data_IF_974786240377
#
_entry.id   IF_974786240377
#
_cell.length_a   1.000
_cell.length_b   1.000
_cell.length_c   1.000
_cell.angle_alpha   90.00
_cell.angle_beta   90.00
_cell.angle_gamma   90.00
#
_symmetry.space_group_name_H-M   'P 1'
#
loop_
_entity.id
_entity.type
_entity.pdbx_description
1 polymer ?
#
# COMPACT_ATOMS: atom_id res chain seq x y z
N UNK A 1 -44.46 -3.63 -38.22
CA UNK A 1 -44.23 -4.47 -37.61
C UNK A 1 -43.45 -5.55 -38.04
N UNK A 2 -42.37 -5.84 -39.25
CA UNK A 2 -41.19 -6.32 -39.96
C UNK A 2 -40.17 -6.05 -38.88
N UNK A 3 -39.64 -4.98 -38.11
CA UNK A 3 -38.52 -4.53 -37.16
C UNK A 3 -38.61 -5.08 -35.73
N UNK A 4 -39.95 -5.36 -34.94
CA UNK A 4 -40.38 -6.23 -33.90
C UNK A 4 -40.20 -7.83 -34.40
N UNK A 5 -40.30 -8.47 -35.54
CA UNK A 5 -40.34 -9.73 -35.80
C UNK A 5 -38.68 -9.91 -35.87
N UNK A 6 -38.16 -8.91 -36.79
CA UNK A 6 -36.52 -9.06 -36.74
C UNK A 6 -35.84 -9.11 -35.36
N UNK A 7 -36.31 -8.28 -34.60
CA UNK A 7 -35.42 -8.21 -33.34
C UNK A 7 -35.61 -9.02 -32.50
N UNK A 8 -37.21 -9.69 -32.36
CA UNK A 8 -37.16 -11.42 -31.79
C UNK A 8 -36.44 -12.11 -32.34
N UNK A 9 -36.81 -12.48 -33.82
CA UNK A 9 -35.35 -13.28 -34.62
C UNK A 9 -34.41 -13.32 -33.80
N UNK A 10 -33.91 -12.50 -33.74
CA UNK A 10 -32.15 -12.13 -33.71
C UNK A 10 -31.82 -12.23 -32.10
N UNK A 11 -33.18 -12.17 -31.28
CA UNK A 11 -32.68 -13.14 -29.34
C UNK A 11 -33.01 -14.47 -29.64
N UNK A 12 -34.00 -14.52 -30.27
CA UNK A 12 -33.90 -16.54 -30.82
C UNK A 12 -32.78 -16.67 -30.82
N UNK A 13 -32.13 -16.83 -31.91
CA UNK A 13 -30.86 -17.06 -32.19
C UNK A 13 -29.95 -17.06 -31.69
N UNK A 14 -29.64 -15.96 -31.02
CA UNK A 14 -28.41 -14.96 -30.02
C UNK A 14 -28.59 -16.51 -28.45
N UNK A 15 -30.00 -16.46 -28.59
CA UNK A 15 -30.19 -17.41 -26.80
C UNK A 15 -30.11 -19.33 -27.30
N UNK A 16 -30.15 -19.43 -28.74
CA UNK A 16 -29.74 -20.83 -29.45
C UNK A 16 -28.39 -21.46 -29.43
N UNK A 17 -27.50 -19.98 -29.27
CA UNK A 17 -26.09 -20.16 -29.13
C UNK A 17 -25.25 -20.27 -28.18
N UNK A 18 -25.58 -19.97 -27.41
CA UNK A 18 -25.46 -20.06 -25.76
C UNK A 18 -25.77 -21.32 -25.64
N UNK A 19 -27.15 -21.77 -25.80
CA UNK A 19 -27.26 -23.27 -24.62
C UNK A 19 -26.34 -24.31 -25.87
N UNK A 20 -25.53 -24.22 -26.57
CA UNK A 20 -25.27 -25.12 -27.11
C UNK A 20 -23.43 -25.35 -27.07
N UNK A 21 -23.16 -24.63 -25.78
CA UNK A 21 -21.76 -24.38 -24.97
C UNK A 21 -21.27 -25.38 -23.86
N UNK A 22 -22.59 -26.29 -23.42
CA UNK A 22 -21.93 -27.13 -22.22
C UNK A 22 -22.41 -28.68 -23.09
N UNK A 23 -21.41 -28.99 -24.02
CA UNK A 23 -21.12 -30.94 -24.14
C UNK A 23 -20.65 -31.02 -23.65
N UNK A 24 -20.49 -32.27 -22.68
CA UNK A 24 -19.51 -33.31 -21.85
C UNK A 24 -18.71 -33.29 -23.02
N UNK A 25 -17.35 -33.06 -22.02
CA UNK A 25 -16.26 -33.87 -22.45
C UNK A 25 -15.53 -34.57 -21.11
N UNK A 26 -16.27 -36.00 -20.31
CA UNK A 26 -15.75 -36.55 -19.99
C UNK A 26 -14.62 -37.71 -20.38
N UNK A 27 -13.27 -37.62 -20.28
CA UNK A 27 -12.65 -38.62 -20.09
C UNK A 27 -11.15 -38.48 -19.97
N UNK A 28 -10.91 -39.46 -19.13
CA UNK A 28 -9.60 -40.29 -18.56
C UNK A 28 -8.12 -39.25 -18.37
N UNK A 29 -8.06 -38.96 -16.88
CA UNK A 29 -6.56 -39.58 -16.19
C UNK A 29 -5.24 -38.89 -16.58
N UNK A 30 -4.31 -39.20 -15.68
CA UNK A 30 -3.94 -40.07 -14.61
C UNK A 30 -3.81 -39.79 -13.25
N UNK A 31 -4.12 -40.94 -12.40
CA UNK A 31 -4.08 -40.63 -10.74
C UNK A 31 -2.28 -41.11 -10.90
N UNK A 32 -2.41 -39.60 -10.13
CA UNK A 32 -0.54 -39.08 -9.40
C UNK A 32 -0.63 -40.41 -8.00
N UNK A 33 0.80 -41.08 -8.05
CA UNK A 33 1.22 -41.67 -6.77
C UNK A 33 0.85 -40.77 -5.88
N UNK A 34 0.75 -41.94 -4.50
CA UNK A 34 0.57 -41.35 -3.59
C UNK A 34 2.13 -41.40 -2.44
N UNK A 35 2.27 -40.36 -2.56
CA UNK A 35 3.65 -39.71 -2.08
C UNK A 35 3.35 -40.01 -0.46
N UNK A 36 4.86 -40.81 -0.02
CA UNK A 36 4.82 -41.46 1.74
C UNK A 36 4.70 -40.64 2.73
N UNK A 37 3.82 -40.67 3.34
CA UNK A 37 4.35 -40.16 4.91
C UNK A 37 5.35 -39.80 5.59
N UNK A 38 5.65 -38.80 5.77
CA UNK A 38 7.08 -37.95 6.75
C UNK A 38 6.57 -38.70 8.35
N UNK A 39 6.85 -40.12 8.37
CA UNK A 39 6.58 -40.43 9.96
C UNK A 39 8.02 -39.65 10.46
N UNK A 40 7.19 -38.83 11.54
CA UNK A 40 7.53 -37.81 12.26
C UNK A 40 8.25 -38.93 13.35
N UNK A 41 9.70 -38.94 13.82
CA UNK A 41 10.39 -38.99 15.11
C UNK A 41 10.18 -38.22 16.17
N UNK A 42 8.68 -38.68 17.45
CA UNK A 42 8.50 -38.39 18.92
C UNK A 42 9.94 -38.34 19.87
N UNK A 43 10.43 -37.26 19.46
CA UNK A 43 11.78 -37.53 20.72
C UNK A 43 10.75 -36.89 22.08
N UNK A 44 11.02 -37.57 22.58
CA UNK A 44 11.17 -37.37 23.95
C UNK A 44 10.95 -36.40 25.09
N UNK A 45 10.00 -36.56 25.78
CA UNK A 45 9.96 -35.60 27.08
C UNK A 45 10.54 -35.99 28.50
N UNK A 46 12.12 -35.41 28.45
CA UNK A 46 12.26 -35.51 29.77
C UNK A 46 12.38 -33.89 30.42
N UNK A 47 11.79 -34.62 31.45
CA UNK A 47 11.55 -33.22 32.91
C UNK A 47 12.69 -33.40 33.97
N UNK A 48 13.32 -31.95 33.86
CA UNK A 48 13.88 -31.76 35.00
C UNK A 48 14.85 -30.32 34.38
N UNK A 49 13.92 -29.46 35.99
CA UNK A 49 15.30 -28.85 36.66
C UNK A 49 14.62 -27.41 37.12
N UNK A 50 13.89 -27.19 38.62
CA UNK A 50 13.75 -25.98 39.05
C UNK A 50 14.88 -25.01 38.97
N UNK A 51 14.69 -23.99 38.07
CA UNK A 51 15.68 -22.41 38.52
C UNK A 51 14.70 -21.94 39.12
N UNK A 52 14.80 -21.83 40.57
CA UNK A 52 14.17 -20.74 41.34
C UNK A 52 15.28 -19.61 41.71
N UNK A 53 15.56 -18.29 40.85
CA UNK A 53 15.37 -17.01 40.43
C UNK A 53 15.30 -16.06 41.60
N UNK A 54 15.87 -16.03 43.22
CA UNK A 54 15.87 -15.55 43.96
C UNK A 54 16.49 -14.04 43.31
N UNK A 55 15.94 -13.22 43.16
CA UNK A 55 16.12 -11.78 43.15
C UNK A 55 17.18 -10.90 44.21
N UNK A 56 18.41 -11.28 43.99
CA UNK A 56 19.30 -10.43 45.61
C UNK A 56 19.06 -8.89 44.81
N UNK A 57 18.23 -7.97 45.70
CA UNK A 57 18.88 -6.54 45.49
C UNK A 57 20.26 -6.72 46.53
N UNK A 58 21.03 -5.93 45.90
CA UNK A 58 22.11 -5.59 46.46
C UNK A 58 21.42 -3.91 47.59
N UNK A 59 21.16 -4.10 48.77
CA UNK A 59 21.08 -3.12 48.94
C UNK A 59 22.65 -2.16 49.61
N UNK A 60 22.81 -0.91 49.05
CA UNK A 60 23.72 -0.37 49.11
C UNK A 60 22.70 0.92 50.01
N UNK A 61 23.10 1.31 51.05
CA UNK A 61 22.86 2.62 51.81
C UNK A 61 24.14 3.40 51.55
N UNK A 62 24.20 4.12 50.92
CA UNK A 62 25.66 5.28 50.77
C UNK A 62 24.57 6.91 50.92
N UNK A 63 25.22 7.44 52.63
CA UNK A 63 24.68 8.72 52.10
C UNK A 63 25.04 9.45 51.26
N UNK A 64 24.31 10.21 50.51
CA UNK A 64 24.24 11.73 49.42
C UNK A 64 25.23 12.62 49.91
N UNK A 65 26.34 13.08 49.64
CA UNK A 65 26.41 14.57 50.22
C UNK A 65 25.86 15.44 49.71
N UNK A 66 26.09 17.11 50.00
CA UNK A 66 24.90 17.93 49.50
C UNK A 66 25.93 18.18 48.65
N UNK A 67 25.50 19.23 47.50
CA UNK A 67 25.86 19.83 46.60
C UNK A 67 26.55 20.78 46.29
N UNK A 68 28.36 20.74 46.40
CA UNK A 68 29.01 22.00 46.71
C UNK A 68 27.85 23.18 45.80
N UNK A 69 28.38 24.18 46.76
CA UNK A 69 27.61 25.35 45.68
C UNK A 69 29.00 25.83 45.38
N UNK A 70 29.62 26.07 44.16
CA UNK A 70 30.68 26.77 43.32
C UNK A 70 30.02 27.43 42.34
N UNK A 71 30.52 28.63 42.42
CA UNK A 71 30.15 29.73 41.98
C UNK A 71 30.29 29.74 40.33
N UNK A 72 29.32 30.27 39.40
CA UNK A 72 29.19 30.05 38.59
C UNK A 72 29.90 31.82 37.94
N UNK A 73 30.91 31.15 37.48
CA UNK A 73 31.80 32.50 36.67
C UNK A 73 30.88 32.68 35.28
N UNK A 74 30.57 33.69 34.41
CA UNK A 74 30.18 34.29 33.99
C UNK A 74 31.24 33.40 32.41
N UNK A 75 30.58 32.70 31.75
CA UNK A 75 31.42 32.33 30.48
C UNK A 75 30.52 33.36 29.13
N UNK A 76 31.17 33.72 28.86
CA UNK A 76 31.36 34.52 27.20
C UNK A 76 30.80 33.54 26.36
N UNK A 77 29.59 33.79 26.12
CA UNK A 77 29.34 33.05 24.60
C UNK A 77 29.78 32.69 23.52
N UNK A 78 30.49 32.17 23.05
CA UNK A 78 31.04 32.47 21.87
C UNK A 78 30.36 32.19 20.90
N UNK A 79 29.22 31.76 20.50
CA UNK A 79 28.31 31.94 19.25
C UNK A 79 28.21 33.28 18.38
N UNK A 80 28.91 32.95 17.14
CA UNK A 80 28.75 34.00 15.95
C UNK A 80 27.51 34.20 15.77
N UNK A 81 27.18 35.28 15.46
CA UNK A 81 26.07 36.34 15.04
C UNK A 81 25.17 35.21 13.93
N UNK A 82 23.98 34.46 13.96
CA UNK A 82 23.27 34.44 12.81
C UNK A 82 23.55 35.19 11.22
N UNK A 83 24.51 34.82 10.28
CA UNK A 83 24.32 35.03 9.21
C UNK A 83 22.76 35.13 8.55
N UNK A 84 22.51 36.32 8.25
CA UNK A 84 21.61 36.66 7.80
C UNK A 84 21.37 35.69 6.25
N UNK A 85 19.89 35.75 5.88
CA UNK A 85 19.79 34.76 5.42
C UNK A 85 19.90 35.15 3.94
N UNK A 86 20.67 33.65 3.50
CA UNK A 86 21.01 33.41 1.68
C UNK A 86 19.41 33.13 1.14
N UNK A 87 19.87 34.30 -0.02
CA UNK A 87 19.00 33.97 -1.09
C UNK A 87 18.48 32.61 -1.69
N UNK A 88 18.03 31.89 -0.65
CA UNK A 88 17.30 30.44 -1.53
C UNK A 88 15.75 30.47 -2.01
N UNK A 89 16.20 30.85 -2.95
CA UNK A 89 14.75 30.53 -4.00
C UNK A 89 14.99 28.89 -3.61
N UNK A 90 14.14 28.66 -2.48
CA UNK A 90 13.37 27.11 -2.46
C UNK A 90 12.75 27.37 -3.32
N UNK A 91 12.21 26.98 -4.90
CA UNK A 91 11.45 26.36 -5.83
C UNK A 91 10.77 25.49 -4.76
N UNK A 92 9.42 25.66 -4.64
CA UNK A 92 8.79 25.10 -3.85
C UNK A 92 8.93 23.33 -4.98
N UNK A 93 9.22 22.35 -4.86
CA UNK A 93 9.33 21.09 -5.45
C UNK A 93 7.88 20.94 -5.37
N UNK A 94 6.63 20.95 -6.27
CA UNK A 94 5.61 20.31 -6.34
C UNK A 94 5.51 19.35 -5.28
N UNK A 95 4.60 19.31 -4.84
CA UNK A 95 4.21 17.93 -3.80
C UNK A 95 4.24 16.78 -4.88
N UNK A 96 4.82 16.27 -5.48
CA UNK A 96 4.39 15.17 -6.44
C UNK A 96 4.53 13.98 -5.62
N UNK A 97 3.77 13.59 -6.68
CA UNK A 97 2.94 12.09 -6.44
C UNK A 97 4.57 11.79 -6.69
N UNK A 98 4.98 10.66 -5.74
CA UNK A 98 6.24 10.48 -5.77
C UNK A 98 6.07 8.63 -6.85
N UNK A 99 4.94 7.89 -7.16
CA UNK A 99 4.15 7.13 -7.96
C UNK A 99 3.89 7.20 -8.73
N UNK A 100 4.05 8.70 -9.36
CA UNK A 100 3.41 9.42 -10.69
C UNK A 100 4.47 8.67 -12.17
N UNK A 101 3.56 8.60 -12.93
CA UNK A 101 4.41 7.57 -14.17
C UNK A 101 5.60 8.34 -14.68
N UNK A 102 6.49 7.82 -14.99
CA UNK A 102 7.74 8.68 -14.82
C UNK A 102 8.59 8.58 -16.54
N UNK A 103 9.07 9.29 -16.66
CA UNK A 103 9.44 9.43 -18.33
C UNK A 103 10.77 8.34 -18.62
N UNK A 104 10.22 7.18 -19.52
CA UNK A 104 10.49 5.74 -19.80
C UNK A 104 10.06 5.19 -19.39
N UNK A 105 8.97 5.17 -18.82
CA UNK A 105 7.84 3.92 -18.62
C UNK A 105 7.23 3.53 -20.03
N UNK A 106 7.12 4.34 -20.69
CA UNK A 106 6.31 3.94 -22.01
C UNK A 106 7.15 2.72 -22.72
N UNK A 107 8.52 2.28 -22.35
CA UNK A 107 9.25 1.16 -22.41
C UNK A 107 8.68 -0.36 -21.57
N UNK A 108 8.40 0.25 -20.31
CA UNK A 108 7.96 -0.68 -19.43
C UNK A 108 6.91 -1.86 -19.60
N UNK A 109 7.15 -2.80 -19.05
CA UNK A 109 5.39 -3.69 -19.17
C UNK A 109 4.74 -3.50 -17.90
N UNK A 110 3.57 -2.85 -18.56
CA UNK A 110 2.36 -2.54 -17.14
C UNK A 110 1.82 -3.69 -17.04
N UNK A 111 1.62 -3.96 -15.63
CA UNK A 111 1.03 -5.34 -14.86
C UNK A 111 0.40 -4.48 -13.99
N UNK A 112 -0.47 -5.59 -13.16
CA UNK A 112 -1.47 -5.46 -11.76
C UNK A 112 -0.55 -5.39 -10.77
N UNK A 113 -0.70 -4.77 -9.59
CA UNK A 113 -0.97 -5.02 -8.21
C UNK A 113 -2.22 -5.81 -7.54
N UNK A 114 -1.85 -6.47 -6.41
CA UNK A 114 -2.82 -6.67 -5.46
C UNK A 114 -2.94 -5.70 -4.40
N UNK A 115 -3.72 -5.27 -4.04
CA UNK A 115 -4.16 -3.98 -2.64
C UNK A 115 -5.01 -4.76 -1.98
N UNK A 116 -4.39 -5.29 -0.32
CA UNK A 116 -5.11 -5.48 0.43
C UNK A 116 -5.90 -4.88 1.09
N UNK A 117 -5.54 -3.48 1.06
CA UNK A 117 -6.10 -2.43 2.04
C UNK A 117 -5.84 -1.22 2.03
N UNK A 118 -7.04 -0.28 1.98
CA UNK A 118 -7.07 1.04 1.94
C UNK A 118 -7.88 2.05 2.83
N UNK A 119 -7.11 3.06 3.42
CA UNK A 119 -7.10 3.83 4.28
C UNK A 119 -7.28 5.68 3.93
N UNK A 120 -7.77 6.24 4.56
CA UNK A 120 -8.63 7.60 3.40
C UNK A 120 -8.20 8.15 5.22
N UNK A 121 -7.22 9.20 4.73
CA UNK A 121 -6.54 10.53 5.79
C UNK A 121 -7.16 11.74 5.16
N UNK A 122 -7.93 12.23 6.76
CA UNK A 122 -8.57 13.87 6.25
C UNK A 122 -7.26 14.78 7.34
N UNK A 123 -6.65 15.57 6.59
CA UNK A 123 -5.52 16.42 7.35
C UNK A 123 -6.36 17.64 7.98
N UNK A 124 -6.13 17.89 9.04
CA UNK A 124 -6.75 19.02 9.51
C UNK A 124 -6.22 20.59 9.35
N UNK A 125 -5.87 20.48 8.00
CA UNK A 125 -5.60 22.08 7.59
C UNK A 125 -6.99 22.33 7.04
N UNK A 126 -6.69 23.87 6.31
CA UNK A 126 -7.67 24.21 5.14
C UNK A 126 -7.01 25.08 3.97
N UNK A 127 -7.07 24.75 3.02
CA UNK A 127 -8.18 23.80 1.94
C UNK A 127 -7.70 22.03 3.18
N UNK A 128 -8.36 21.17 3.23
CA UNK A 128 -8.57 19.95 3.57
C UNK A 128 -7.90 19.60 2.71
N UNK A 129 -6.39 18.68 3.28
CA UNK A 129 -5.99 17.93 2.03
C UNK A 129 -6.27 16.18 2.52
N UNK A 130 -6.29 15.68 1.24
CA UNK A 130 -6.99 14.23 1.47
C UNK A 130 -5.42 13.65 1.28
N UNK A 131 -5.68 12.33 1.98
CA UNK A 131 -4.48 11.08 1.37
C UNK A 131 -5.18 10.09 1.33
N UNK A 132 -4.91 9.00 0.30
CA UNK A 132 -5.23 7.45 0.20
C UNK A 132 -3.74 6.37 0.76
N UNK A 133 -4.05 5.94 2.16
CA UNK A 133 -3.19 5.08 1.94
C UNK A 133 -3.23 4.08 1.55
N UNK A 134 -3.18 3.13 0.30
CA UNK A 134 -2.66 1.97 -0.17
C UNK A 134 -1.85 0.89 0.18
N UNK A 135 -2.14 -0.33 0.69
CA UNK A 135 -1.20 -1.06 1.46
C UNK A 135 -1.61 -2.69 0.46
N UNK A 136 -0.82 -3.43 0.19
CA UNK A 136 -1.09 -4.84 -0.92
C UNK A 136 0.92 -4.69 -1.34
N UNK A 137 0.66 -6.06 -2.70
CA UNK A 137 1.76 -6.61 -2.91
C UNK A 137 2.16 -5.68 -4.35
N UNK A 138 3.22 -6.30 -4.96
CA UNK A 138 4.02 -6.23 -6.07
C UNK A 138 3.95 -7.85 -6.51
N UNK A 139 3.67 -7.91 -8.10
CA UNK A 139 3.92 -9.02 -8.69
C UNK A 139 5.45 -10.15 -7.82
N UNK A 140 5.96 -8.72 -8.18
CA UNK A 140 7.75 -9.19 -8.03
C UNK A 140 8.51 -8.01 -7.50
N UNK A 141 9.55 -8.24 -6.80
CA UNK A 141 10.40 -6.81 -6.22
C UNK A 141 11.24 -6.21 -7.44
N UNK A 142 11.20 -6.85 -8.88
CA UNK A 142 11.75 -5.83 -9.83
C UNK A 142 10.38 -4.87 -10.14
N UNK A 143 9.13 -4.95 -10.16
CA UNK A 143 8.18 -4.39 -10.27
C UNK A 143 8.22 -3.43 -9.54
N UNK A 144 7.52 -1.85 -10.32
CA UNK A 144 7.67 -0.49 -9.50
C UNK A 144 6.51 -0.18 -9.94
N UNK A 145 5.62 0.63 -8.56
CA UNK A 145 4.49 0.82 -8.33
C UNK A 145 4.37 1.92 -9.06
N UNK A 146 3.30 2.68 -9.61
CA UNK A 146 2.44 3.66 -10.35
C UNK A 146 1.37 4.09 -9.96
N UNK A 147 1.21 5.32 -9.42
CA UNK A 147 -0.20 5.69 -9.46
C UNK A 147 -1.07 6.93 -9.99
N UNK A 148 -2.10 6.99 -10.61
CA UNK A 148 -2.73 8.26 -11.67
C UNK A 148 -4.24 8.42 -10.62
N UNK A 149 -4.03 9.46 -10.37
CA UNK A 149 -5.12 10.10 -9.65
C UNK A 149 -5.67 11.37 -10.29
N UNK A 150 -7.11 10.78 -10.61
CA UNK A 150 -7.82 11.61 -11.49
C UNK A 150 -8.70 13.16 -10.99
N UNK A 151 -8.37 13.96 -11.29
CA UNK A 151 -9.60 14.87 -10.67
C UNK A 151 -11.11 14.38 -10.36
N UNK A 152 -11.56 15.24 -9.60
CA UNK A 152 -13.01 14.40 -9.78
C UNK A 152 -14.28 14.54 -11.07
N UNK A 153 -14.69 13.63 -11.04
CA UNK A 153 -15.43 13.88 -12.12
C UNK A 153 -16.46 14.44 -12.02
N UNK A 154 -17.93 14.35 -12.68
CA UNK A 154 -19.24 14.84 -12.93
C UNK A 154 -20.16 14.53 -11.49
N UNK A 155 -19.69 13.54 -10.77
CA UNK A 155 -20.41 12.70 -9.92
C UNK A 155 -19.56 12.64 -8.56
N UNK A 156 -18.58 13.64 -8.64
CA UNK A 156 -17.56 13.65 -7.43
C UNK A 156 -16.71 12.15 -7.13
N UNK A 157 -16.39 11.51 -7.99
CA UNK A 157 -15.77 10.25 -7.90
C UNK A 157 -14.34 10.60 -8.15
N UNK A 158 -13.42 10.25 -7.37
CA UNK A 158 -11.89 10.18 -7.13
C UNK A 158 -11.26 8.90 -8.13
N UNK A 159 -11.26 8.85 -8.99
CA UNK A 159 -10.50 7.61 -10.03
C UNK A 159 -9.15 7.56 -9.86
N UNK A 160 -8.60 6.53 -8.70
CA UNK A 160 -7.44 6.12 -8.72
C UNK A 160 -6.88 4.70 -10.12
N UNK A 161 -5.85 4.71 -10.41
CA UNK A 161 -5.44 3.82 -11.25
C UNK A 161 -3.97 3.34 -10.82
N UNK A 162 -4.05 2.31 -9.73
CA UNK A 162 -2.62 1.69 -9.22
C UNK A 162 -2.24 0.47 -9.92
N UNK A 163 -1.32 0.62 -10.94
CA UNK A 163 -0.58 -0.63 -11.23
C UNK A 163 0.89 -0.77 -11.33
N UNK A 164 1.63 -1.85 -11.92
CA UNK A 164 2.79 -1.74 -11.62
C UNK A 164 3.77 -1.83 -13.39
N UNK A 165 4.81 -0.91 -13.09
CA UNK A 165 5.72 -1.60 -14.19
C UNK A 165 6.99 -2.30 -14.45
N UNK A 166 7.44 -3.38 -15.41
CA UNK A 166 8.64 -3.84 -15.20
C UNK A 166 9.52 -3.96 -16.99
N UNK A 167 10.89 -3.91 -16.60
CA UNK A 167 11.49 -4.07 -17.53
C UNK A 167 10.95 -5.42 -18.16
N UNK A 168 10.37 -5.86 -19.19
CA UNK A 168 10.46 -7.33 -20.12
C UNK A 168 11.98 -8.05 -20.29
N UNK A 169 13.00 -7.56 -20.18
CA UNK A 169 13.94 -8.09 -20.41
C UNK A 169 14.92 -8.34 -19.52
N UNK A 170 14.67 -8.07 -18.28
CA UNK A 170 15.14 -8.15 -17.13
C UNK A 170 14.81 -10.01 -16.22
N UNK A 171 15.52 -10.61 -16.10
CA UNK A 171 14.82 -12.22 -15.53
C UNK A 171 15.02 -12.22 -13.69
N UNK A 172 13.18 -11.74 -13.12
CA UNK A 172 13.06 -11.60 -11.56
C UNK A 172 13.20 -12.70 -10.77
N UNK A 173 13.12 -12.71 -9.33
CA UNK A 173 12.70 -13.88 -8.80
C UNK A 173 11.22 -13.58 -8.68
N UNK A 174 10.68 -14.81 -8.06
CA UNK A 174 9.12 -14.69 -8.39
C UNK A 174 8.90 -14.66 -6.62
N UNK A 175 8.64 -13.67 -6.07
CA UNK A 175 8.47 -13.10 -4.43
C UNK A 175 7.20 -11.91 -4.32
N UNK A 176 6.37 -12.19 -4.08
CA UNK A 176 5.43 -11.36 -4.02
C UNK A 176 6.39 -9.65 -2.79
N UNK A 177 6.31 -8.72 -3.54
CA UNK A 177 6.71 -6.87 -2.94
C UNK A 177 6.13 -6.14 -2.18
N UNK A 178 6.03 -6.13 -0.72
CA UNK A 178 4.64 -5.43 0.15
C UNK A 178 5.24 -3.98 -0.67
N UNK A 179 3.86 -3.59 -0.12
CA UNK A 179 4.17 -1.85 -0.34
C UNK A 179 3.15 -1.34 0.79
N UNK A 180 3.34 -0.21 1.11
CA UNK A 180 2.74 0.54 2.09
C UNK A 180 3.26 1.84 1.46
N UNK A 181 1.77 2.41 0.81
CA UNK A 181 2.31 3.72 0.23
C UNK A 181 0.82 5.05 0.70
N UNK A 182 1.38 6.47 0.92
CA UNK A 182 0.40 7.33 0.88
C UNK A 182 0.35 8.29 -0.43
N UNK A 183 -0.80 8.34 -1.18
CA UNK A 183 -0.91 9.35 -2.44
C UNK A 183 -1.77 10.54 -1.97
N UNK A 184 -1.73 11.25 -2.13
CA UNK A 184 -1.91 12.56 -2.18
C UNK A 184 -2.79 12.65 -3.27
N UNK A 185 -4.41 13.01 -2.89
CA UNK A 185 -5.69 13.02 -3.92
C UNK A 185 -6.16 14.56 -3.94
N UNK A 186 -5.37 15.55 -3.04
CA UNK A 186 -5.75 16.89 -3.30
C UNK A 186 -5.56 17.68 -2.47
N UNK A 187 -6.68 18.52 -2.57
CA UNK A 187 -6.82 19.90 -1.88
C UNK A 187 -8.21 19.95 -1.46
N UNK A 188 -9.37 20.28 -1.12
CA UNK A 188 -10.81 20.17 -1.03
C UNK A 188 -11.19 20.58 0.00
N UNK A 189 -12.18 21.74 -0.34
CA UNK A 189 -13.19 22.71 0.60
C UNK A 189 -14.37 22.39 1.29
N UNK A 190 -15.29 21.85 -0.09
CA UNK A 190 -16.76 21.34 0.43
C UNK A 190 -17.17 20.28 -0.41
N UNK A 191 -18.26 20.04 0.04
CA UNK A 191 -18.71 18.44 -1.27
C UNK A 191 -18.61 17.31 -0.10
N UNK A 192 -19.11 16.53 -1.05
CA UNK A 192 -19.42 14.68 -0.81
C UNK A 192 -18.66 14.32 -2.29
N UNK A 193 -17.45 13.31 -1.42
CA UNK A 193 -16.63 12.37 -2.63
C UNK A 193 -16.62 10.97 -2.38
N UNK A 194 -16.46 10.14 -3.61
CA UNK A 194 -16.15 9.28 -3.32
C UNK A 194 -14.95 8.62 -4.05
N UNK A 195 -14.14 7.54 -3.69
CA UNK A 195 -12.81 7.26 -3.84
C UNK A 195 -13.20 5.91 -4.57
N UNK A 196 -12.36 5.92 -5.78
CA UNK A 196 -12.23 4.86 -6.47
C UNK A 196 -10.87 4.36 -7.39
N UNK A 197 -10.50 2.98 -6.60
CA UNK A 197 -9.48 2.27 -6.96
C UNK A 197 -9.11 1.15 -8.00
N UNK A 198 -9.14 1.79 -8.70
CA UNK A 198 -8.84 0.47 -9.98
C UNK A 198 -10.58 -0.18 -10.87
N UNK A 199 -11.33 0.93 -10.37
CA UNK A 199 -12.78 0.93 -10.71
C UNK A 199 -14.01 0.24 -9.77
N UNK A 200 -13.26 -0.15 -8.57
CA UNK A 200 -13.95 -0.38 -7.00
C UNK A 200 -13.73 0.70 -6.24
N UNK A 201 -14.85 0.81 -5.80
CA UNK A 201 -15.32 2.01 -4.69
C UNK A 201 -14.28 1.37 -2.88
N UNK A 202 -13.85 2.38 -2.68
CA UNK A 202 -12.92 2.12 -1.52
C UNK A 202 -13.14 2.77 -0.39
N UNK A 203 -14.23 3.34 -0.62
CA UNK A 203 -14.58 4.55 0.00
C UNK A 203 -15.43 6.34 0.29
N UNK A 204 -15.34 6.59 1.24
CA UNK A 204 -16.30 7.99 0.53
C UNK A 204 -15.82 9.10 1.90
N UNK A 205 -15.51 10.23 1.15
CA UNK A 205 -15.48 11.30 2.14
C UNK A 205 -16.64 12.60 2.05
N UNK A 206 -17.05 13.31 3.46
CA UNK A 206 -17.77 14.61 3.34
C UNK A 206 -16.90 16.09 4.13
N UNK A 207 -17.31 17.09 3.06
CA UNK A 207 -17.30 18.13 3.61
C UNK A 207 -17.88 19.43 3.90
N UNK A 208 -17.82 20.04 4.82
CA UNK A 208 -19.45 20.85 5.56
C UNK A 208 -19.08 21.86 4.18
#
# INVERSE_FOLDING_TARGET
MKQRFYCLLTILICVTMILSACGDTSLEQPEEPLEPDPSYPSTGQDSESGGNTTIHLPSVGGAYPPPSSDTIESIENPYPEPLAPADSRIVAAPLENEFAPAPGDEKLKRGNVFIDSTEIFLLESYPVQVKLQLIGNLPTPCHQLRVIVSEPDEQNRIQIEAYSVTDPNIICIQVLEPFDVRVSLGDFTEGEFSIWVNGEQVGEFSLP
#
